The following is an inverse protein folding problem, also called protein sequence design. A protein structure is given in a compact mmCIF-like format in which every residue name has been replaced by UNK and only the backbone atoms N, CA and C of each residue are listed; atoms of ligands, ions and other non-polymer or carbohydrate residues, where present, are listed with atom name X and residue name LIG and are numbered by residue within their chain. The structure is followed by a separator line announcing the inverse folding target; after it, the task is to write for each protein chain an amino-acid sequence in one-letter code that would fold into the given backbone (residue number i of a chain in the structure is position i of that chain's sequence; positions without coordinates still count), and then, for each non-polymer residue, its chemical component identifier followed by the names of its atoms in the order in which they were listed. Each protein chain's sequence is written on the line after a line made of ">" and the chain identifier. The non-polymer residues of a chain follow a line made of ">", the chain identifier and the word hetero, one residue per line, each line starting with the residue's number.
data_IF_150931618633
#
_entry.id   IF_150931618633
#
_cell.length_a   1.000
_cell.length_b   1.000
_cell.length_c   1.000
_cell.angle_alpha   90.00
_cell.angle_beta   90.00
_cell.angle_gamma   90.00
#
_symmetry.space_group_name_H-M   'P 1'
#
loop_
_entity.id
_entity.type
_entity.pdbx_description
1 polymer ?
#
# COMPACT_ATOMS: atom_id res chain seq x y z
N UNK A 1 -4.42 -20.07 30.98
CA UNK A 1 -3.15 -19.46 30.08
C UNK A 1 -3.80 -18.21 29.57
N UNK A 2 -2.97 -17.06 29.50
CA UNK A 2 -3.31 -15.80 28.55
C UNK A 2 -3.58 -16.28 27.06
N UNK A 3 -4.37 -16.22 26.25
CA UNK A 3 -4.51 -15.78 25.23
C UNK A 3 -3.79 -14.33 24.31
N UNK A 4 -3.79 -14.78 23.80
CA UNK A 4 -2.65 -13.88 22.42
C UNK A 4 -2.75 -13.97 21.39
N UNK A 5 -2.69 -12.59 20.42
CA UNK A 5 -2.59 -12.24 19.26
C UNK A 5 -0.65 -12.17 19.19
N UNK A 6 -0.50 -12.64 18.51
CA UNK A 6 0.75 -12.56 18.04
C UNK A 6 0.70 -11.10 16.79
N UNK A 7 1.53 -10.07 16.25
CA UNK A 7 1.37 -8.39 16.01
C UNK A 7 2.68 -8.58 15.29
N UNK A 8 2.55 -8.58 13.83
CA UNK A 8 4.00 -8.35 13.13
C UNK A 8 3.75 -8.03 11.78
N UNK A 9 4.75 -7.14 11.33
CA UNK A 9 4.90 -6.66 10.05
C UNK A 9 6.32 -6.88 9.46
N UNK A 10 6.45 -7.04 8.09
CA UNK A 10 8.18 -6.50 7.33
C UNK A 10 8.89 -7.67 7.17
N UNK A 11 8.08 -8.92 7.13
CA UNK A 11 9.46 -10.23 7.57
C UNK A 11 9.60 -10.51 6.03
N UNK A 12 9.53 -10.14 4.79
CA UNK A 12 10.03 -10.07 3.26
C UNK A 12 10.68 -11.43 3.54
N UNK A 13 9.75 -12.48 3.15
CA UNK A 13 10.33 -13.48 3.25
C UNK A 13 11.20 -14.33 3.98
N UNK A 14 11.04 -13.72 5.39
CA UNK A 14 11.69 -14.57 6.13
C UNK A 14 11.00 -15.38 7.39
N UNK A 15 10.27 -15.85 6.96
CA UNK A 15 9.37 -16.69 7.83
C UNK A 15 9.48 -17.99 8.71
N UNK A 16 10.69 -18.36 8.76
CA UNK A 16 11.56 -18.94 9.67
C UNK A 16 11.75 -18.21 10.96
N UNK A 17 11.98 -16.90 10.79
CA UNK A 17 11.58 -15.37 12.06
C UNK A 17 10.46 -15.59 12.32
N UNK A 18 9.48 -15.39 11.85
CA UNK A 18 7.86 -15.75 12.41
C UNK A 18 7.37 -17.05 12.83
N UNK A 19 8.13 -18.34 12.77
CA UNK A 19 8.21 -19.65 13.12
C UNK A 19 8.64 -19.68 14.23
N UNK A 20 9.64 -19.21 14.53
CA UNK A 20 9.87 -19.08 15.88
C UNK A 20 9.83 -17.74 16.45
N UNK A 21 9.09 -17.03 16.75
CA UNK A 21 8.29 -16.52 17.41
C UNK A 21 7.24 -17.12 18.00
N UNK A 22 6.58 -17.74 16.67
CA UNK A 22 5.24 -18.29 17.47
C UNK A 22 5.99 -19.44 18.54
N UNK A 23 6.62 -20.21 17.96
CA UNK A 23 7.04 -21.08 19.22
C UNK A 23 7.95 -20.51 20.32
N UNK A 24 8.35 -19.65 20.20
CA UNK A 24 8.59 -18.73 21.88
C UNK A 24 7.54 -18.44 22.36
N UNK A 25 6.68 -18.07 21.79
CA UNK A 25 5.40 -17.72 21.96
C UNK A 25 4.57 -18.43 23.15
N UNK A 26 4.44 -19.53 22.25
CA UNK A 26 3.61 -20.39 22.38
C UNK A 26 4.13 -21.60 23.63
N UNK A 27 5.45 -21.32 24.54
CA UNK A 27 6.13 -21.93 25.54
C UNK A 27 5.35 -20.95 26.65
N UNK A 28 4.79 -19.71 27.01
CA UNK A 28 3.88 -19.20 27.62
C UNK A 28 2.93 -18.97 27.80
N UNK A 29 2.16 -19.29 26.72
CA UNK A 29 0.61 -19.07 26.54
C UNK A 29 -0.18 -20.00 25.48
N UNK A 30 -1.02 -19.52 24.80
CA UNK A 30 -1.83 -19.78 23.54
C UNK A 30 -1.73 -18.69 22.71
N UNK A 31 -1.66 -19.18 21.68
CA UNK A 31 -1.89 -17.97 20.80
C UNK A 31 -3.46 -17.99 19.82
N UNK A 32 -4.03 -17.09 19.69
CA UNK A 32 -4.92 -17.68 18.83
C UNK A 32 -5.38 -17.12 17.52
N UNK A 33 -4.60 -16.53 17.15
CA UNK A 33 -4.09 -15.95 15.84
C UNK A 33 -2.21 -15.03 15.48
N UNK A 34 -2.12 -14.93 14.28
CA UNK A 34 -0.91 -14.12 14.29
C UNK A 34 -1.40 -12.85 13.04
N UNK A 35 -1.21 -11.93 13.30
CA UNK A 35 -1.67 -10.50 12.77
C UNK A 35 -1.03 -9.60 12.07
N UNK A 36 -0.57 -9.44 10.73
CA UNK A 36 0.53 -9.22 10.36
C UNK A 36 0.40 -8.29 8.88
N UNK A 37 0.99 -7.01 9.19
CA UNK A 37 0.71 -5.55 8.84
C UNK A 37 1.76 -5.79 7.34
N UNK A 38 1.49 -6.84 6.00
CA UNK A 38 1.37 -6.61 5.30
C UNK A 38 3.60 -6.58 5.29
N UNK A 39 4.14 -6.61 3.65
CA UNK A 39 5.19 -7.37 3.45
C UNK A 39 5.56 -8.24 4.16
N UNK A 40 5.03 -9.71 3.82
CA UNK A 40 4.89 -10.69 4.26
C UNK A 40 5.79 -11.60 3.34
N UNK A 41 6.13 -11.43 1.72
CA UNK A 41 6.71 -11.85 1.09
C UNK A 41 5.86 -13.11 0.17
N UNK A 42 5.09 -12.56 0.06
CA UNK A 42 4.15 -13.82 -1.10
C UNK A 42 4.76 -14.21 -2.49
N UNK A 43 5.56 -14.94 -2.30
CA UNK A 43 6.18 -14.87 -3.74
C UNK A 43 5.98 -16.29 -4.27
N UNK A 44 5.96 -17.24 -5.10
CA UNK A 44 6.27 -18.01 -5.97
C UNK A 44 7.60 -18.47 -6.80
N UNK A 45 8.13 -19.31 -5.72
CA UNK A 45 9.33 -19.54 -6.23
C UNK A 45 9.93 -19.88 -7.75
N UNK A 46 8.56 -20.93 -7.67
CA UNK A 46 8.83 -21.88 -8.62
C UNK A 46 8.12 -20.76 -10.22
N UNK A 47 7.34 -19.74 -9.90
CA UNK A 47 7.47 -18.91 -10.97
C UNK A 47 7.85 -17.04 -10.58
N UNK A 48 9.23 -17.30 -10.69
CA UNK A 48 9.98 -15.72 -10.46
C UNK A 48 10.33 -15.18 -11.88
N UNK A 49 9.85 -15.20 -12.66
CA UNK A 49 9.62 -14.22 -14.04
C UNK A 49 8.40 -12.55 -13.22
N UNK A 50 7.81 -12.86 -12.11
CA UNK A 50 7.18 -12.07 -11.32
C UNK A 50 7.46 -11.35 -10.69
N UNK A 51 8.62 -11.81 -10.25
CA UNK A 51 9.50 -10.74 -9.12
C UNK A 51 10.28 -9.75 -9.18
N UNK A 52 9.48 -8.27 -8.65
CA UNK A 52 10.47 -7.35 -9.14
C UNK A 52 12.19 -7.46 -8.76
N UNK A 53 12.58 -6.57 -9.46
CA UNK A 53 14.24 -6.53 -9.90
C UNK A 53 14.73 -6.25 -8.15
N UNK A 54 14.56 -5.60 -6.92
CA UNK A 54 14.84 -5.52 -5.63
C UNK A 54 14.49 -6.48 -5.03
N UNK A 55 13.39 -6.74 -5.40
CA UNK A 55 13.07 -8.72 -4.30
C UNK A 55 14.24 -9.55 -5.32
N UNK A 56 14.54 -10.02 -6.28
CA UNK A 56 14.93 -10.54 -7.62
C UNK A 56 16.45 -10.22 -6.48
N UNK A 57 16.61 -9.10 -6.48
CA UNK A 57 18.33 -8.45 -6.00
C UNK A 57 18.28 -9.05 -4.25
N UNK A 58 17.21 -9.09 -3.68
CA UNK A 58 17.10 -9.71 -2.26
C UNK A 58 17.44 -10.93 -2.02
N UNK A 59 16.46 -11.14 -2.88
CA UNK A 59 16.56 -13.32 -3.26
C UNK A 59 18.21 -13.38 -3.45
N UNK A 60 18.38 -12.63 -4.36
CA UNK A 60 20.32 -12.81 -4.65
C UNK A 60 21.29 -12.45 -4.04
N UNK A 61 21.02 -11.38 -3.39
CA UNK A 61 22.34 -10.55 -2.41
C UNK A 61 22.43 -11.17 -1.06
N UNK A 62 21.21 -11.91 -0.43
CA UNK A 62 20.48 -12.48 0.64
C UNK A 62 21.79 -14.12 0.73
N UNK A 63 21.98 -14.84 0.05
CA UNK A 63 22.36 -16.24 -0.01
C UNK A 63 21.49 -16.84 0.53
N UNK A 64 20.80 -16.45 1.60
CA UNK A 64 20.25 -16.98 2.77
C UNK A 64 19.17 -17.39 2.21
N UNK A 65 18.74 -18.89 2.65
CA UNK A 65 17.67 -19.54 2.50
C UNK A 65 16.30 -18.32 2.26
N UNK A 66 16.14 -17.73 0.81
CA UNK A 66 14.41 -16.89 1.00
C UNK A 66 13.68 -18.46 1.28
N UNK A 67 12.89 -18.37 2.48
CA UNK A 67 12.03 -19.46 2.64
C UNK A 67 10.81 -19.40 1.96
N UNK A 68 10.85 -19.39 0.63
CA UNK A 68 10.00 -19.19 -0.77
C UNK A 68 8.89 -19.33 0.54
N UNK A 69 7.21 -18.83 -0.13
CA UNK A 69 6.13 -19.01 0.32
C UNK A 69 5.99 -20.34 -0.09
N UNK A 70 6.08 -20.51 -1.41
CA UNK A 70 5.95 -22.14 -2.06
C UNK A 70 5.84 -23.61 -1.42
N UNK A 71 6.68 -23.41 -0.19
CA UNK A 71 6.41 -25.04 0.43
C UNK A 71 4.48 -25.02 1.36
N UNK A 72 4.15 -23.48 1.41
CA UNK A 72 3.21 -23.43 2.34
C UNK A 72 2.03 -23.70 0.87
N UNK A 73 2.39 -23.49 -0.42
CA UNK A 73 1.65 -23.25 -1.33
C UNK A 73 1.17 -25.14 -2.03
N UNK A 74 2.15 -24.97 -1.39
CA UNK A 74 2.05 -26.99 -1.79
C UNK A 74 2.03 -28.31 -0.62
N UNK A 75 1.69 -27.76 0.30
CA UNK A 75 1.09 -28.08 1.87
C UNK A 75 2.58 -28.77 2.13
N UNK A 76 3.61 -28.59 2.12
CA UNK A 76 5.05 -29.31 2.46
C UNK A 76 5.28 -28.53 3.50
N UNK A 77 5.02 -27.45 3.71
CA UNK A 77 4.76 -26.49 5.33
C UNK A 77 3.02 -26.14 5.67
N UNK A 78 3.00 -26.42 6.88
CA UNK A 78 1.87 -25.45 7.30
C UNK A 78 1.78 -24.39 8.78
N UNK A 79 1.60 -23.61 8.96
CA UNK A 79 1.57 -22.84 9.60
C UNK A 79 0.41 -23.28 11.46
N UNK A 80 1.60 -23.51 12.11
CA UNK A 80 0.77 -24.42 12.97
C UNK A 80 -0.32 -23.34 13.79
N UNK A 81 -0.33 -21.86 13.55
CA UNK A 81 -1.47 -21.07 14.13
C UNK A 81 -2.15 -20.55 13.08
N UNK A 82 -3.46 -19.57 13.02
CA UNK A 82 -3.81 -18.49 11.56
C UNK A 82 -3.45 -17.59 11.85
N UNK A 83 -3.05 -17.49 10.22
CA UNK A 83 -2.21 -16.40 9.91
C UNK A 83 -3.24 -15.02 9.34
N UNK A 84 -2.91 -13.98 9.63
CA UNK A 84 -4.09 -12.87 8.91
C UNK A 84 -3.48 -12.21 8.61
N UNK A 85 -3.31 -11.71 6.86
CA UNK A 85 -2.32 -10.58 6.68
C UNK A 85 -3.17 -9.96 5.96
N UNK A 86 -2.09 -8.42 5.86
CA UNK A 86 -3.21 -7.54 4.78
C UNK A 86 -1.85 -7.95 3.50
N UNK A 87 -1.48 -7.50 2.12
CA UNK A 87 -0.68 -7.20 1.35
C UNK A 87 0.26 -6.01 1.94
N UNK A 88 1.81 -5.86 2.09
CA UNK A 88 2.50 -4.97 1.51
C UNK A 88 3.07 -4.40 0.49
N UNK A 89 3.66 -3.75 0.13
CA UNK A 89 3.98 -3.43 -1.02
C UNK A 89 5.05 -4.07 -1.76
N UNK A 90 6.00 -4.85 -1.41
CA UNK A 90 6.86 -6.33 -1.59
C UNK A 90 6.34 -7.37 -1.61
N UNK A 91 5.18 -7.38 -2.28
CA UNK A 91 3.97 -9.06 -2.80
C UNK A 91 3.94 -9.24 -4.50
N UNK A 92 3.85 -10.56 -4.79
CA UNK A 92 3.58 -11.21 -5.83
C UNK A 92 1.93 -10.59 -5.35
N UNK A 93 1.24 -9.73 -6.59
CA UNK A 93 -0.03 -9.00 -6.66
C UNK A 93 -0.76 -10.13 -7.22
N UNK A 94 0.06 -10.87 -8.45
CA UNK A 94 -1.08 -11.68 -9.16
C UNK A 94 -1.60 -13.05 -8.21
N UNK A 95 -0.66 -13.53 -6.98
CA UNK A 95 -0.92 -14.71 -6.33
C UNK A 95 -1.62 -13.95 -4.99
N UNK A 96 -1.22 -12.93 -4.56
CA UNK A 96 -2.20 -12.08 -3.89
C UNK A 96 -3.47 -12.39 -4.12
N UNK A 97 -4.17 -11.63 -5.86
CA UNK A 97 -5.64 -11.84 -5.84
C UNK A 97 -5.86 -12.99 -5.85
N UNK A 98 -5.37 -13.88 -6.44
CA UNK A 98 -5.77 -15.49 -5.83
C UNK A 98 -5.98 -15.90 -4.79
N UNK A 99 -5.06 -15.14 -3.64
CA UNK A 99 -5.27 -15.94 -2.32
C UNK A 99 -6.73 -15.23 -1.67
N UNK A 100 -6.79 -14.29 -2.52
CA UNK A 100 -7.94 -13.19 -1.63
C UNK A 100 -9.13 -13.75 -2.42
N UNK A 101 -9.43 -14.17 -3.67
CA UNK A 101 -10.59 -14.63 -4.36
C UNK A 101 -10.68 -16.18 -4.04
N UNK A 102 -9.05 -17.08 -2.99
CA UNK A 102 -9.73 -18.19 -3.01
C UNK A 102 -9.39 -19.54 -4.19
N UNK A 103 -9.32 -18.61 -5.32
CA UNK A 103 -8.48 -19.95 -5.91
C UNK A 103 -6.95 -20.77 -5.80
N UNK A 104 -6.44 -19.67 -4.63
CA UNK A 104 -5.49 -20.80 -4.51
C UNK A 104 -5.40 -20.18 -3.01
N UNK A 105 -5.22 -21.63 -1.72
CA UNK A 105 -5.29 -21.41 -0.45
C UNK A 105 -3.95 -21.84 0.03
N UNK A 106 -3.50 -21.44 1.38
CA UNK A 106 -2.67 -21.77 2.00
C UNK A 106 -3.78 -22.35 3.33
N UNK A 107 -2.95 -23.17 3.96
CA UNK A 107 -3.73 -23.92 4.92
C UNK A 107 -2.90 -22.86 6.44
N UNK A 108 -4.21 -22.49 6.81
CA UNK A 108 -3.94 -21.51 8.14
C UNK A 108 -3.71 -20.20 7.74
N UNK A 109 -4.02 -19.66 6.47
CA UNK A 109 -3.86 -18.47 6.56
C UNK A 109 -4.65 -17.57 5.45
N UNK A 110 -4.85 -16.59 5.72
CA UNK A 110 -6.44 -15.83 5.28
C UNK A 110 -5.37 -14.35 4.77
N UNK A 111 -5.77 -14.18 3.48
CA UNK A 111 -5.10 -12.63 3.39
C UNK A 111 -6.54 -11.51 3.20
N UNK A 112 -6.19 -10.82 3.46
CA UNK A 112 -7.27 -9.82 3.76
C UNK A 112 -7.43 -9.21 2.34
N UNK A 113 -8.79 -8.93 1.57
CA UNK A 113 -9.45 -8.49 0.71
C UNK A 113 -8.96 -6.57 1.07
N UNK A 114 -8.88 -5.85 0.00
CA UNK A 114 -9.34 -4.29 0.67
C UNK A 114 -10.41 -4.23 1.67
N UNK A 115 -10.37 -3.66 2.67
CA UNK A 115 -11.68 -3.02 3.20
C UNK A 115 -12.14 -4.13 4.26
N UNK A 116 -12.21 -5.75 3.65
CA UNK A 116 -12.05 -6.69 3.92
C UNK A 116 -12.74 -6.71 5.61
N UNK A 117 -13.79 -7.10 6.66
CA UNK A 117 -13.81 -6.58 8.15
C UNK A 117 -14.36 -8.49 8.38
N UNK A 118 -13.31 -9.29 9.12
CA UNK A 118 -13.45 -10.70 9.55
C UNK A 118 -13.69 -10.54 10.99
N UNK A 119 -14.52 -11.31 11.48
CA UNK A 119 -14.64 -11.83 13.62
C UNK A 119 -13.35 -12.48 13.08
N UNK A 120 -12.87 -12.45 14.30
CA UNK A 120 -11.80 -13.29 15.08
C UNK A 120 -12.58 -13.75 16.49
N UNK A 121 -11.77 -14.25 17.52
CA UNK A 121 -11.62 -14.70 18.38
C UNK A 121 -10.16 -14.36 19.82
N UNK A 122 -10.37 -13.53 20.66
CA UNK A 122 -9.15 -13.60 21.23
C UNK A 122 -9.54 -14.30 22.63
N UNK A 123 -9.43 -15.56 23.33
CA UNK A 123 -10.01 -16.04 23.92
C UNK A 123 -11.49 -16.00 23.39
N UNK A 124 -12.37 -15.79 24.68
CA UNK A 124 -13.94 -15.33 24.78
C UNK A 124 -14.32 -14.36 24.08
N UNK A 125 -13.34 -13.46 23.58
CA UNK A 125 -13.64 -11.72 23.40
C UNK A 125 -13.67 -11.76 21.54
N UNK A 126 -14.79 -11.36 21.33
CA UNK A 126 -15.03 -11.48 20.25
C UNK A 126 -14.66 -9.90 19.56
N UNK A 127 -13.75 -9.85 18.59
CA UNK A 127 -12.67 -8.72 17.72
C UNK A 127 -12.67 -8.74 16.14
N UNK A 128 -13.38 -7.51 15.94
CA UNK A 128 -14.01 -7.30 15.04
C UNK A 128 -12.82 -6.31 13.80
N UNK A 129 -12.05 -7.38 13.13
CA UNK A 129 -10.73 -7.06 12.19
C UNK A 129 -10.72 -6.65 10.69
N UNK A 130 -10.43 -5.81 10.59
CA UNK A 130 -10.51 -4.81 8.76
C UNK A 130 -8.83 -4.97 8.74
N UNK A 131 -9.05 -4.87 7.32
CA UNK A 131 -7.41 -5.44 6.29
C UNK A 131 -7.70 -4.15 5.37
N UNK A 132 -6.78 -3.13 5.67
CA UNK A 132 -6.49 -2.32 4.06
C UNK A 132 -4.55 -2.63 3.98
N UNK A 133 -4.31 -3.18 2.93
CA UNK A 133 -3.12 -3.19 2.27
C UNK A 133 -2.40 -2.16 1.40
N UNK A 134 -1.39 -2.88 0.86
CA UNK A 134 -0.88 -1.46 -0.06
C UNK A 134 -0.21 -0.44 0.51
N UNK A 135 0.51 0.14 -0.33
CA UNK A 135 1.10 1.66 -0.14
C UNK A 135 0.13 2.49 -0.67
N UNK A 136 0.21 3.62 0.07
CA UNK A 136 -0.38 5.21 -0.75
C UNK A 136 1.14 6.39 -0.40
N UNK A 137 2.20 6.43 -1.33
CA UNK A 137 3.49 7.09 -1.45
C UNK A 137 2.66 8.31 -1.94
N UNK A 138 3.49 9.58 -1.15
CA UNK A 138 2.85 10.58 -1.42
C UNK A 138 3.25 11.43 -2.87
N UNK A 139 2.83 12.24 -4.07
CA UNK A 139 3.54 12.75 -5.17
C UNK A 139 3.42 12.10 -6.50
N UNK A 140 2.50 11.06 -6.63
CA UNK A 140 2.43 10.89 -8.03
C UNK A 140 1.36 10.61 -8.28
N UNK A 141 0.98 11.11 -10.12
CA UNK A 141 -0.01 10.45 -10.29
C UNK A 141 -0.01 9.22 -10.55
N UNK A 142 -1.55 8.69 -9.43
CA UNK A 142 -1.60 6.91 -9.22
C UNK A 142 -1.56 6.40 -10.60
N UNK A 143 -0.19 5.88 -11.29
CA UNK A 143 -0.24 4.77 -12.17
C UNK A 143 -1.37 3.72 -11.63
N UNK A 144 -2.01 2.96 -12.07
CA UNK A 144 -2.64 1.45 -12.31
C UNK A 144 -1.69 0.67 -11.21
N UNK A 145 -1.20 1.09 -10.57
CA UNK A 145 0.05 -0.06 -9.50
C UNK A 145 -0.60 -0.79 -9.01
N UNK A 146 -0.59 -2.17 -9.02
CA UNK A 146 -1.21 -3.26 -7.84
C UNK A 146 -0.86 -2.89 -6.35
N UNK A 147 0.79 -2.62 -6.37
CA UNK A 147 0.94 -1.96 -4.84
C UNK A 147 0.39 -0.73 -4.39
N UNK A 148 -0.85 0.35 -5.09
CA UNK A 148 -0.45 1.12 -4.59
C UNK A 148 -2.60 1.32 -4.38
N UNK A 149 -2.57 2.06 -3.16
CA UNK A 149 -4.07 1.80 -2.81
C UNK A 149 -4.65 2.82 -3.82
N UNK A 150 -5.96 2.22 -3.95
CA UNK A 150 -6.80 2.93 -4.93
C UNK A 150 -8.07 4.26 -4.06
N UNK A 151 -8.58 4.97 -5.02
CA UNK A 151 -9.64 5.23 -4.25
C UNK A 151 -10.91 4.80 -3.85
N UNK A 152 -11.21 3.25 -4.91
CA UNK A 152 -12.10 2.34 -4.70
C UNK A 152 -11.79 1.81 -3.20
N UNK A 153 -9.99 1.04 -3.17
CA UNK A 153 -9.63 0.60 -1.90
C UNK A 153 -10.18 1.15 -0.44
N UNK A 154 -10.27 2.47 -0.41
CA UNK A 154 -10.69 3.62 0.49
C UNK A 154 -12.31 3.24 0.21
N UNK A 155 -12.85 3.45 -0.28
CA UNK A 155 -14.79 3.30 -0.73
C UNK A 155 -14.69 2.60 -0.34
N UNK A 156 -14.38 1.48 -0.07
CA UNK A 156 -14.71 0.09 0.48
C UNK A 156 -14.55 0.03 1.67
N UNK A 157 -13.62 0.23 1.94
CA UNK A 157 -12.95 0.07 3.52
C UNK A 157 -13.99 0.71 4.27
N UNK A 158 -14.47 2.37 3.60
CA UNK A 158 -15.10 3.36 4.47
C UNK A 158 -16.91 2.81 4.17
N UNK A 159 -17.30 1.56 3.30
CA UNK A 159 -18.73 0.98 3.05
C UNK A 159 -18.57 0.20 4.37
N UNK A 160 -17.70 -0.66 4.00
CA UNK A 160 -17.51 -2.14 4.97
C UNK A 160 -17.45 -1.69 6.38
N UNK A 161 -16.94 -0.74 6.65
CA UNK A 161 -16.53 -0.43 8.09
C UNK A 161 -17.75 0.14 8.75
N UNK A 162 -18.96 0.82 7.83
CA UNK A 162 -20.26 1.87 8.21
C UNK A 162 -20.96 0.85 8.79
N UNK A 163 -21.72 1.76 9.96
CA UNK A 163 -21.79 0.80 10.65
C UNK A 163 -21.74 -0.15 11.42
N UNK A 164 -20.63 -0.76 11.57
CA UNK A 164 -19.80 -1.70 12.39
C UNK A 164 -18.52 -0.96 13.46
N UNK A 165 -18.66 -1.75 14.81
CA UNK A 165 -17.52 -1.24 15.34
C UNK A 165 -16.25 -2.30 14.84
N UNK A 166 -15.54 -1.29 14.15
CA UNK A 166 -14.44 -1.62 14.10
C UNK A 166 -13.11 -1.66 15.66
N UNK A 167 -12.46 -3.07 15.53
CA UNK A 167 -11.80 -2.86 17.06
C UNK A 167 -10.40 -3.32 16.62
N UNK A 168 -9.64 -3.62 15.32
CA UNK A 168 -8.57 -3.46 15.10
C UNK A 168 -8.38 -3.44 13.58
N UNK A 169 -7.71 -1.74 13.07
CA UNK A 169 -7.50 -2.04 11.54
C UNK A 169 -5.80 -2.22 11.58
N UNK A 170 -5.77 -2.97 10.03
CA UNK A 170 -4.32 -3.42 9.70
C UNK A 170 -4.22 -2.65 8.63
N UNK A 171 -3.09 -1.58 8.72
CA UNK A 171 -3.00 -1.04 7.81
C UNK A 171 -1.50 -1.39 7.58
N UNK A 172 -0.20 -1.11 6.57
CA UNK A 172 0.88 -1.73 5.69
C UNK A 172 1.61 -0.34 6.05
N UNK A 173 0.97 0.76 4.88
CA UNK A 173 1.13 1.96 5.33
C UNK A 173 0.62 2.57 6.32
N UNK A 174 1.05 3.57 7.07
CA UNK A 174 0.60 4.61 8.08
C UNK A 174 -0.32 5.56 8.03
N UNK A 175 -1.14 5.74 8.88
CA UNK A 175 -1.54 7.26 8.69
C UNK A 175 -0.76 8.47 8.94
N UNK A 176 -0.51 9.60 8.70
CA UNK A 176 0.09 10.48 8.53
C UNK A 176 1.08 10.82 9.71
N UNK A 177 2.36 10.32 9.45
CA UNK A 177 3.00 10.46 11.14
C UNK A 177 3.85 11.91 10.71
N UNK A 178 3.83 12.50 9.95
CA UNK A 178 4.91 13.95 10.02
C UNK A 178 5.70 13.53 8.86
N UNK A 179 6.83 14.79 8.90
CA UNK A 179 7.86 14.79 7.53
C UNK A 179 9.03 14.44 8.25
N UNK A 180 9.60 13.81 7.26
CA UNK A 180 11.53 13.29 7.42
C UNK A 180 12.09 13.54 6.03
N UNK A 181 13.48 13.30 6.47
CA UNK A 181 14.63 14.04 5.58
C UNK A 181 14.00 13.05 3.98
N UNK A 182 13.49 12.71 4.28
CA UNK A 182 12.74 11.79 2.45
C UNK A 182 11.30 12.57 2.23
N UNK A 183 10.98 13.19 3.25
CA UNK A 183 9.17 13.78 2.68
C UNK A 183 8.85 12.83 3.86
N UNK A 184 7.39 13.43 3.18
CA UNK A 184 6.09 12.74 4.46
C UNK A 184 6.03 11.55 4.79
N UNK A 185 5.57 10.96 6.33
CA UNK A 185 5.16 9.79 6.70
C UNK A 185 4.22 9.37 6.83
N UNK A 186 3.39 8.41 6.03
CA UNK A 186 2.20 8.67 6.12
C UNK A 186 1.33 8.91 5.31
N UNK A 187 0.20 8.41 5.04
CA UNK A 187 -0.98 8.79 4.32
C UNK A 187 -1.60 9.95 5.08
N UNK A 188 -2.86 10.60 4.37
CA UNK A 188 -3.83 11.81 4.88
C UNK A 188 -4.88 11.36 4.52
N UNK A 189 -5.16 10.59 3.60
CA UNK A 189 -6.42 9.30 2.88
C UNK A 189 -6.19 8.69 4.65
N UNK A 190 -5.56 8.01 4.58
CA UNK A 190 -5.32 7.19 5.52
C UNK A 190 -5.77 7.12 7.15
N UNK A 191 -5.46 8.85 7.50
CA UNK A 191 -5.82 9.45 8.84
C UNK A 191 -7.24 9.67 8.55
N UNK A 192 -7.67 10.38 7.70
CA UNK A 192 -8.82 10.84 6.96
C UNK A 192 -9.91 9.48 7.45
N UNK A 193 -9.52 7.65 6.79
CA UNK A 193 -10.13 6.61 7.07
C UNK A 193 -10.18 6.19 8.52
N UNK A 194 -9.12 6.68 8.91
CA UNK A 194 -9.05 6.28 10.85
C UNK A 194 -10.22 7.00 11.51
N UNK A 195 -10.07 8.10 10.95
CA UNK A 195 -10.96 9.24 11.93
C UNK A 195 -12.27 9.18 11.23
N UNK A 196 -13.07 8.56 10.14
CA UNK A 196 -14.13 7.91 9.84
C UNK A 196 -14.26 6.84 10.60
N UNK A 197 -13.90 6.11 10.62
CA UNK A 197 -14.11 4.90 11.62
C UNK A 197 -13.64 4.51 12.53
N UNK A 198 -13.00 5.46 13.45
CA UNK A 198 -12.49 5.24 14.87
C UNK A 198 -12.74 3.99 15.05
N UNK A 199 -11.71 3.22 14.65
CA UNK A 199 -11.04 1.94 14.84
C UNK A 199 -10.45 2.10 16.39
N UNK A 200 -10.64 1.16 17.37
CA UNK A 200 -10.16 1.04 18.70
C UNK A 200 -8.63 0.75 18.67
N UNK A 201 -7.87 0.21 17.83
CA UNK A 201 -6.74 -0.03 17.56
C UNK A 201 -6.67 0.08 16.02
N UNK A 202 -5.21 0.47 15.64
CA UNK A 202 -4.68 0.59 14.02
C UNK A 202 -3.51 -0.18 14.28
N UNK A 203 -2.87 -0.88 13.39
CA UNK A 203 -1.91 -1.26 13.56
C UNK A 203 -0.90 -1.15 12.21
N UNK A 204 0.16 -0.65 12.21
CA UNK A 204 0.84 -0.13 10.84
C UNK A 204 2.09 -0.99 11.10
N UNK A 205 2.48 -1.40 9.43
CA UNK A 205 4.20 -1.99 9.08
C UNK A 205 4.49 -0.79 8.47
N UNK A 206 5.46 -0.76 7.51
CA UNK A 206 6.44 -0.31 6.22
C UNK A 206 7.36 0.57 6.71
N UNK A 207 7.62 1.14 8.39
CA UNK A 207 8.00 2.41 8.26
C UNK A 207 9.34 1.35 9.32
N UNK A 208 9.67 0.45 9.79
CA UNK A 208 10.34 -0.73 10.14
C UNK A 208 11.08 0.01 11.81
N UNK A 209 9.73 0.82 12.12
CA UNK A 209 10.00 1.23 13.46
C UNK A 209 9.10 1.17 14.46
N UNK A 210 9.40 0.95 15.79
CA UNK A 210 7.94 1.14 16.97
C UNK A 210 7.30 2.23 17.16
N UNK A 211 6.43 2.64 16.91
CA UNK A 211 6.16 3.69 17.60
C UNK A 211 4.69 3.74 18.19
N UNK A 212 4.19 4.50 18.84
CA UNK A 212 2.81 4.56 19.39
C UNK A 212 1.97 6.24 19.04
N UNK A 213 1.21 6.22 18.55
CA UNK A 213 0.86 7.29 18.45
C UNK A 213 -0.85 7.53 18.46
N UNK A 214 -1.62 8.51 18.17
CA UNK A 214 -3.25 8.58 18.55
C UNK A 214 -3.87 9.43 17.63
N UNK A 215 -4.83 9.44 16.90
CA UNK A 215 -5.71 9.48 16.59
C UNK A 215 -7.34 9.83 17.39
N UNK A 216 -8.00 11.14 17.52
CA UNK A 216 -9.03 11.04 18.34
C UNK A 216 -8.79 10.07 19.26
N UNK A 217 -10.03 8.73 19.36
CA UNK A 217 -10.14 7.91 20.51
C UNK A 217 -8.77 6.71 20.27
N UNK A 218 -8.61 6.24 18.57
CA UNK A 218 -7.73 5.35 17.86
C UNK A 218 -6.16 5.22 18.51
N UNK A 219 -5.76 4.34 18.90
CA UNK A 219 -4.42 4.18 19.32
C UNK A 219 -3.66 3.74 17.45
N UNK A 220 -2.56 3.73 17.25
CA UNK A 220 -1.82 3.80 16.28
C UNK A 220 -0.78 3.31 17.14
N UNK A 221 -0.18 2.21 16.38
CA UNK A 221 0.80 1.43 16.67
C UNK A 221 1.65 0.96 15.67
N UNK A 222 2.93 1.75 15.29
CA UNK A 222 3.70 0.84 14.50
C UNK A 222 4.26 -0.44 14.93
N UNK A 223 4.57 -1.17 13.73
CA UNK A 223 5.26 -2.43 13.91
C UNK A 223 6.93 -2.28 13.60
N UNK A 224 7.74 -2.73 14.55
CA UNK A 224 9.10 -2.68 14.06
C UNK A 224 9.42 -3.46 12.63
N UNK A 225 10.65 -4.24 12.61
CA UNK A 225 11.22 -4.93 11.55
C UNK A 225 11.05 -6.48 11.57
N UNK A 226 9.94 -7.03 10.99
CA UNK A 226 10.07 -8.35 11.64
C UNK A 226 10.44 -9.51 10.91
N UNK A 227 11.99 -9.11 9.95
CA UNK A 227 12.80 -9.83 9.29
C UNK A 227 14.34 -9.45 10.70
N UNK A 228 13.90 -9.06 11.65
CA UNK A 228 14.76 -9.01 13.03
C UNK A 228 14.50 -9.73 14.15
N UNK A 229 13.21 -10.26 13.96
CA UNK A 229 12.54 -10.54 14.90
C UNK A 229 11.76 -9.89 16.00
N UNK A 230 11.80 -8.82 15.72
CA UNK A 230 10.85 -7.49 16.45
C UNK A 230 9.21 -7.52 16.00
N UNK A 231 8.48 -7.86 16.78
CA UNK A 231 7.21 -8.21 16.97
C UNK A 231 5.89 -7.81 18.21
N UNK A 232 5.13 -7.65 18.59
CA UNK A 232 4.02 -7.49 19.58
C UNK A 232 3.11 -8.59 19.89
N UNK A 233 2.89 -8.20 21.01
CA UNK A 233 1.61 -9.66 21.72
C UNK A 233 0.61 -8.49 21.79
N UNK A 234 -0.60 -9.07 22.08
CA UNK A 234 -2.17 -7.99 22.83
C UNK A 234 -2.86 -9.16 22.87
N UNK A 235 -3.38 -8.89 24.22
CA UNK A 235 -3.96 -9.67 25.16
C UNK A 235 -5.51 -9.09 24.82
N UNK A 236 -6.56 -9.78 25.28
CA UNK A 236 -7.95 -9.64 25.25
C UNK A 236 -8.61 -8.08 25.58
N UNK A 237 -7.40 -7.45 27.02
CA UNK A 237 -7.86 -6.25 27.35
C UNK A 237 -6.60 -5.43 26.35
N UNK A 238 -6.57 -5.66 25.00
CA UNK A 238 -5.56 -4.96 24.22
C UNK A 238 -4.55 -4.44 25.05
N UNK A 239 -3.78 -5.09 25.84
CA UNK A 239 -2.75 -4.12 26.36
C UNK A 239 -1.20 -4.77 25.35
N UNK A 240 -0.83 -4.18 24.58
CA UNK A 240 0.14 -4.88 23.99
C UNK A 240 1.56 -4.42 24.17
N UNK A 241 2.47 -5.84 24.47
CA UNK A 241 3.80 -5.54 24.54
C UNK A 241 4.43 -6.06 23.48
N UNK A 242 5.80 -5.12 23.37
CA UNK A 242 6.74 -5.46 22.30
C UNK A 242 7.55 -6.05 23.17
N UNK A 243 8.42 -7.10 21.57
CA UNK A 243 9.34 -7.82 22.31
C UNK A 243 10.28 -8.34 21.27
N UNK A 244 11.65 -8.44 21.27
CA UNK A 244 12.44 -9.32 20.27
C UNK A 244 12.81 -10.89 20.71
N UNK A 245 12.99 -11.34 19.41
CA UNK A 245 13.71 -12.81 19.50
C UNK A 245 14.94 -12.92 20.09
N UNK A 246 15.54 -11.36 19.85
CA UNK A 246 17.02 -11.78 20.30
C UNK A 246 17.10 -10.76 21.85
N UNK A 247 16.48 -10.51 22.61
CA UNK A 247 16.13 -10.06 23.81
C UNK A 247 17.01 -8.68 23.50
N UNK A 248 16.30 -7.75 22.63
CA UNK A 248 16.76 -6.65 22.00
C UNK A 248 16.20 -5.60 22.84
N UNK A 249 16.80 -4.21 23.24
CA UNK A 249 16.00 -3.30 23.57
C UNK A 249 15.45 -3.05 22.73
N UNK A 250 13.87 -2.46 22.62
CA UNK A 250 13.50 -1.66 21.77
C UNK A 250 12.53 -0.55 22.23
N UNK A 251 13.06 0.92 21.44
CA UNK A 251 12.86 1.63 21.87
C UNK A 251 11.86 2.26 20.72
N UNK A 252 11.05 2.41 22.18
CA UNK A 252 9.22 2.95 21.59
C UNK A 252 9.42 4.31 21.05
N UNK A 253 9.03 4.65 20.07
CA UNK A 253 8.70 6.05 19.98
C UNK A 253 7.39 6.58 20.10
N UNK A 254 7.25 7.54 20.98
CA UNK A 254 6.33 8.56 21.07
C UNK A 254 5.91 9.69 19.84
N UNK A 255 4.73 9.45 18.51
CA UNK A 255 4.85 10.41 17.91
C UNK A 255 3.69 11.29 18.41
N UNK A 256 3.27 12.87 18.45
CA UNK A 256 2.30 13.23 17.95
C UNK A 256 1.97 13.54 16.80
N UNK A 257 1.14 13.55 16.55
CA UNK A 257 0.29 13.81 15.10
C UNK A 257 -0.52 15.17 15.39
N UNK A 258 0.73 16.00 15.55
CA UNK A 258 0.59 17.44 15.70
C UNK A 258 -0.61 17.97 14.51
N UNK A 259 -2.11 17.83 14.24
CA UNK A 259 -2.62 18.05 13.39
C UNK A 259 -2.92 17.67 12.08
N UNK A 260 -3.97 16.45 11.56
CA UNK A 260 -3.83 16.47 10.53
C UNK A 260 -3.67 18.00 9.49
N UNK A 261 -2.71 18.26 8.93
CA UNK A 261 -3.55 19.21 7.69
C UNK A 261 -4.28 18.86 7.06
N UNK A 262 -5.43 19.47 7.31
CA UNK A 262 -6.47 19.53 6.54
C UNK A 262 -6.31 19.57 5.15
N UNK A 263 -6.05 18.49 3.94
CA UNK A 263 -6.04 18.71 2.64
C UNK A 263 -6.71 20.13 2.72
N UNK A 264 -6.53 21.13 1.76
CA UNK A 264 -7.78 21.97 1.45
C UNK A 264 -8.46 21.40 1.17
N UNK A 265 -9.74 21.13 1.24
CA UNK A 265 -11.18 20.91 1.00
C UNK A 265 -10.70 20.61 -0.62
N UNK A 266 -10.93 19.67 -1.01
CA UNK A 266 -10.47 19.02 -2.40
C UNK A 266 -10.83 20.71 -3.68
N UNK A 267 -9.91 20.86 -3.39
CA UNK A 267 -9.82 22.27 -4.72
C UNK A 267 -10.86 21.74 -5.77
N UNK A 268 -11.74 22.30 -5.54
CA UNK A 268 -12.94 22.28 -7.09
C UNK A 268 -12.47 22.90 -7.84
N UNK A 269 -11.19 22.84 -7.97
CA UNK A 269 -10.32 23.36 -9.32
C UNK A 269 -9.51 22.12 -9.92
N UNK A 270 -10.63 21.33 -10.66
CA UNK A 270 -9.56 20.66 -11.92
C UNK A 270 -9.30 22.46 -12.45
N UNK A 271 -7.39 22.36 -12.95
CA UNK A 271 -7.08 22.23 -13.85
C UNK A 271 -7.34 21.39 -14.81
N UNK A 272 -8.85 21.77 -15.61
CA UNK A 272 -8.91 21.29 -16.75
C UNK A 272 -8.09 21.78 -17.52
N UNK A 273 -6.69 21.55 -17.89
CA UNK A 273 -5.57 21.82 -19.03
C UNK A 273 -7.04 21.41 -19.95
N UNK A 274 -7.26 22.13 -20.91
CA UNK A 274 -7.89 22.05 -21.93
C UNK A 274 -7.45 20.24 -22.66
N UNK A 275 -8.09 19.29 -22.58
CA UNK A 275 -7.41 18.13 -23.51
C UNK A 275 -7.11 18.70 -25.04
N UNK A 276 -6.15 18.53 -25.33
CA UNK A 276 -5.23 19.12 -26.89
C UNK A 276 -6.09 18.43 -27.38
N UNK A 277 -6.99 18.87 -28.42
CA UNK A 277 -7.89 18.30 -30.21
C UNK A 277 -6.87 17.35 -30.45
N UNK A 278 -5.35 17.31 -30.53
CA UNK A 278 -4.48 16.21 -31.15
C UNK A 278 -3.43 16.74 -30.47
N UNK A 279 -2.34 15.24 -30.46
CA UNK A 279 -1.16 14.97 -30.26
C UNK A 279 0.09 15.56 -31.29
N UNK A 280 1.15 15.49 -30.74
CA UNK A 280 2.23 15.54 -31.58
C UNK A 280 2.15 14.67 -32.90
N UNK A 281 2.02 13.22 -32.50
CA UNK A 281 2.26 12.43 -33.13
C UNK A 281 1.02 12.65 -34.22
N UNK A 282 0.40 12.58 -34.20
CA UNK A 282 -1.11 12.58 -34.86
C UNK A 282 -0.92 14.07 -36.17
N UNK A 283 -0.23 15.52 -35.42
CA UNK A 283 0.48 16.16 -35.99
C UNK A 283 0.78 15.67 -37.21
N UNK A 284 2.10 14.99 -36.76
CA UNK A 284 3.33 14.94 -38.01
C UNK A 284 2.86 12.97 -38.58
N UNK A 285 2.03 12.77 -37.95
CA UNK A 285 1.13 11.72 -39.10
C UNK A 285 0.43 12.36 -40.22
N UNK A 286 -0.36 13.00 -40.02
CA UNK A 286 -0.87 14.28 -40.90
C UNK A 286 0.17 15.31 -41.80
N UNK A 287 1.01 15.12 -41.65
CA UNK A 287 1.87 16.18 -42.17
C UNK A 287 3.21 15.03 -43.17
N UNK A 288 2.68 14.23 -42.93
CA UNK A 288 3.97 13.16 -43.33
C UNK A 288 5.48 13.37 -42.65
N UNK A 289 5.78 14.18 -41.42
CA UNK A 289 6.78 14.17 -40.98
C UNK A 289 7.23 13.51 -39.84
N UNK A 290 8.27 13.18 -40.09
CA UNK A 290 9.28 12.45 -39.11
C UNK A 290 9.39 13.18 -38.08
N UNK A 291 8.27 12.79 -36.53
CA UNK A 291 8.82 13.07 -35.14
C UNK A 291 9.80 12.81 -34.45
N UNK A 292 10.64 12.14 -34.82
CA UNK A 292 12.43 12.37 -34.38
C UNK A 292 13.26 13.49 -34.98
N UNK A 293 12.78 13.17 -36.76
CA UNK A 293 13.61 14.51 -37.08
C UNK A 293 13.12 15.81 -36.99
N UNK A 294 11.83 16.01 -37.25
CA UNK A 294 11.55 17.84 -36.45
C UNK A 294 11.76 18.21 -35.21
N UNK A 295 12.71 18.91 -35.32
CA UNK A 295 12.93 20.08 -33.72
C UNK A 295 12.01 20.00 -33.41
N UNK A 296 12.19 19.73 -31.71
CA UNK A 296 10.80 19.67 -30.57
C UNK A 296 10.44 21.01 -31.21
N UNK A 297 11.25 22.31 -31.48
CA UNK A 297 10.73 23.54 -31.54
C UNK A 297 9.80 23.79 -32.02
N UNK A 298 9.47 23.99 -32.95
CA UNK A 298 8.15 24.23 -34.22
C UNK A 298 6.65 23.61 -33.67
N UNK A 299 6.78 22.37 -33.40
CA UNK A 299 5.92 21.98 -32.79
C UNK A 299 5.63 22.03 -31.46
N UNK A 300 6.35 22.69 -30.83
CA UNK A 300 6.44 23.37 -29.09
C UNK A 300 5.56 25.10 -29.32
N UNK A 301 6.44 25.60 -30.29
CA UNK A 301 5.87 26.95 -30.47
C UNK A 301 4.28 26.57 -31.31
N UNK A 302 3.87 25.60 -32.08
CA UNK A 302 2.27 25.47 -32.58
C UNK A 302 1.71 24.89 -31.37
N UNK A 303 2.08 23.95 -30.55
CA UNK A 303 1.50 24.00 -29.35
C UNK A 303 0.79 24.63 -28.01
N UNK A 304 1.94 25.52 -28.15
CA UNK A 304 1.76 27.09 -27.69
C UNK A 304 0.68 28.02 -27.80
N UNK A 305 1.06 28.39 -29.59
CA UNK A 305 -0.49 29.06 -29.81
C UNK A 305 -1.73 28.20 -30.49
N UNK A 306 -1.88 27.17 -30.51
CA UNK A 306 -3.13 26.41 -30.21
C UNK A 306 -3.46 26.88 -28.85
N UNK A 307 -2.92 26.52 -27.70
CA UNK A 307 -3.16 26.63 -26.45
C UNK A 307 -4.01 28.27 -25.85
N UNK A 308 -2.94 28.87 -26.53
CA UNK A 308 -3.72 30.38 -27.03
C UNK A 308 -4.83 30.72 -27.16
N UNK A 309 -5.06 29.83 -28.43
CA UNK A 309 -6.72 30.10 -29.21
C UNK A 309 -7.48 29.41 -28.32
N UNK A 310 -7.20 28.07 -27.42
CA UNK A 310 -8.50 27.34 -27.12
C UNK A 310 -8.51 28.39 -25.79
N UNK A 311 -7.90 29.25 -25.29
CA UNK A 311 -8.47 30.47 -23.63
C UNK A 311 -9.47 30.78 -24.70
N UNK A 312 -9.42 31.71 -25.61
CA UNK A 312 -10.57 32.27 -26.06
C UNK A 312 -11.42 31.68 -27.34
N UNK A 313 -11.11 30.65 -27.10
CA UNK A 313 -12.37 29.96 -28.13
C UNK A 313 -11.83 28.09 -27.42
N UNK A 314 -12.81 27.73 -26.38
CA UNK A 314 -12.66 26.23 -25.55
C UNK A 314 -12.92 25.35 -26.54
N UNK A 315 -13.72 25.16 -27.22
CA UNK A 315 -14.03 24.02 -28.29
C UNK A 315 -13.27 23.67 -29.83
N UNK A 316 -12.06 23.74 -29.85
CA UNK A 316 -11.45 23.50 -30.94
C UNK A 316 -11.48 22.32 -31.32
N UNK A 317 -12.24 21.60 -32.42
CA UNK A 317 -12.28 20.35 -32.93
C UNK A 317 -10.54 19.67 -33.08
N UNK A 318 -10.84 18.38 -33.58
CA UNK A 318 -9.15 17.79 -34.16
C UNK A 318 -9.34 18.35 -35.55
N UNK A 319 -10.47 18.74 -36.42
CA UNK A 319 -10.45 18.77 -37.89
C UNK A 319 -9.57 20.06 -37.98
N UNK A 320 -10.42 21.06 -36.95
CA UNK A 320 -9.59 22.97 -36.98
C UNK A 320 -8.63 22.78 -36.26
N UNK A 321 -8.01 21.94 -35.60
CA UNK A 321 -6.96 21.80 -35.06
C UNK A 321 -5.72 21.61 -35.82
N UNK A 322 -6.03 20.60 -37.00
CA UNK A 322 -5.35 20.30 -38.06
C UNK A 322 -5.26 21.65 -39.21
N UNK A 323 -6.67 22.70 -39.19
CA UNK A 323 -6.26 23.27 -39.87
C UNK A 323 -5.44 24.41 -39.78
N UNK A 324 -5.35 24.77 -38.24
CA UNK A 324 -4.61 25.57 -37.60
C UNK A 324 -2.79 25.17 -37.45
N UNK A 325 -2.87 23.70 -37.80
CA UNK A 325 -1.54 23.37 -37.95
C UNK A 325 -0.96 23.83 -38.86
N UNK A 326 -1.42 23.79 -40.40
CA UNK A 326 -1.26 23.77 -41.55
C UNK A 326 -0.77 25.37 -42.00
N UNK A 327 -2.05 26.04 -41.22
CA UNK A 327 -1.66 27.69 -41.45
C UNK A 327 -0.71 27.87 -40.49
N UNK A 328 -0.19 27.92 -39.73
CA UNK A 328 1.26 27.91 -39.32
C UNK A 328 2.22 27.41 -39.31
N UNK A 329 2.34 26.22 -39.88
CA UNK A 329 3.41 25.42 -41.12
C UNK A 329 4.14 26.12 -42.26
N UNK A 330 2.41 27.24 -42.68
CA UNK A 330 2.55 27.49 -44.06
C UNK A 330 3.39 29.08 -43.20
N UNK A 331 3.08 29.41 -42.96
CA UNK A 331 3.58 31.04 -41.96
C UNK A 331 5.13 30.94 -41.84
N UNK A 332 5.57 29.77 -41.01
CA UNK A 332 6.78 29.68 -40.59
C UNK A 332 8.02 29.21 -41.55
N UNK A 333 7.26 28.76 -42.99
CA UNK A 333 8.09 27.95 -43.64
C UNK A 333 8.27 26.88 -43.25
N UNK A 334 7.58 25.97 -43.08
CA UNK A 334 7.95 24.54 -42.22
C UNK A 334 7.46 23.26 -43.46
#
# INVERSE_FOLDING_TARGET
>A
MTNKFILISDTHCNLDTMMQIIDFELRDGSIDAVLHCGDFGIYDSDNTSQVPTREKHLITKHKNKIQMFSPYLTEKQIFPVPIYTIPGNHEDFSLVDRLVNGTVKVRNMHVFGQGEVIKLFLGECEIMVMGLGKVLPEGLIHKNKPKIIQEEDIARALEAGNDKRIDILLLHEPPMLGFTHRGRCGSSALTELVQLLEPRLVLAGHMHIEYRSQIGSSQIIGLGYGVKGRYATIDANFNITFKSLKHENIEIKTITITEPILLPQPIKKKSTRPSMPVTGREICAHFGVDYQKSGKQPLGEFFKALKSQMATQPKITKEQAFVLAEQFFIKENI
#
